data_IF_248156660065
#
_entry.id   IF_248156660065
#
_cell.length_a   1.000
_cell.length_b   1.000
_cell.length_c   1.000
_cell.angle_alpha   90.00
_cell.angle_beta   90.00
_cell.angle_gamma   90.00
#
_symmetry.space_group_name_H-M   'P 1'
#
loop_
_entity.id
_entity.type
_entity.pdbx_description
1 polymer ?
#
# COMPACT_ATOMS: atom_id res chain seq x y z
N UNK A 1 18.67 13.62 -3.14
CA UNK A 1 19.16 12.56 -4.39
C UNK A 1 18.60 11.24 -3.51
N UNK A 2 17.49 10.33 -4.19
CA UNK A 2 16.77 9.00 -3.56
C UNK A 2 18.37 8.07 -3.20
N UNK A 3 18.63 7.53 -2.41
CA UNK A 3 19.75 6.54 -1.81
C UNK A 3 19.55 5.28 -3.50
N UNK A 4 20.64 5.28 -3.81
CA UNK A 4 20.73 3.73 -4.67
C UNK A 4 19.68 2.57 -3.61
N UNK A 5 19.42 1.95 -3.88
CA UNK A 5 18.35 1.12 -3.83
C UNK A 5 18.97 -0.40 -3.65
N UNK A 6 19.24 -1.20 -2.61
CA UNK A 6 20.23 -2.59 -2.44
C UNK A 6 18.89 -3.56 -2.74
N UNK A 7 17.70 -3.35 -2.65
CA UNK A 7 16.63 -4.22 -2.66
C UNK A 7 16.32 -4.02 -4.41
N UNK A 8 16.79 -5.13 -5.59
CA UNK A 8 16.62 -5.41 -6.57
C UNK A 8 15.48 -5.38 -6.82
N UNK A 9 14.71 -5.74 -6.62
CA UNK A 9 13.24 -6.21 -6.66
C UNK A 9 12.29 -4.72 -6.33
N UNK A 10 12.92 -4.18 -5.38
CA UNK A 10 12.66 -2.37 -6.16
C UNK A 10 12.73 -1.64 -7.31
N UNK A 11 13.92 -1.78 -7.82
CA UNK A 11 13.88 -1.31 -8.80
C UNK A 11 13.18 -1.58 -9.87
N UNK A 12 12.86 -3.11 -10.05
CA UNK A 12 12.33 -3.55 -11.74
C UNK A 12 10.89 -3.49 -11.29
N UNK A 13 10.15 -3.41 -9.89
CA UNK A 13 8.79 -3.53 -10.30
C UNK A 13 8.74 -1.65 -10.01
N UNK A 14 9.59 -0.82 -9.50
CA UNK A 14 8.61 0.58 -9.35
C UNK A 14 8.61 1.31 -10.89
N UNK A 15 8.98 1.68 -12.20
CA UNK A 15 8.55 1.79 -13.09
C UNK A 15 7.68 0.98 -13.52
N UNK A 16 6.87 -0.26 -13.44
CA UNK A 16 6.05 -0.62 -13.66
C UNK A 16 4.46 0.04 -12.83
N UNK A 17 4.66 0.24 -11.20
CA UNK A 17 4.02 0.85 -10.68
C UNK A 17 3.80 2.24 -11.03
N UNK A 18 4.51 3.24 -11.17
CA UNK A 18 4.15 4.05 -11.68
C UNK A 18 3.07 4.90 -12.92
N UNK A 19 3.64 3.26 -13.95
CA UNK A 19 2.63 3.27 -15.12
C UNK A 19 1.62 2.85 -14.85
N UNK A 20 1.17 2.36 -14.00
CA UNK A 20 0.00 1.65 -13.12
C UNK A 20 -0.52 2.95 -12.56
N UNK A 21 0.10 3.76 -11.19
CA UNK A 21 -0.23 4.88 -11.11
C UNK A 21 -0.95 6.18 -11.96
N UNK A 22 -0.18 6.24 -12.99
CA UNK A 22 -0.14 7.64 -14.04
C UNK A 22 -1.02 6.94 -14.73
N UNK A 23 -1.79 5.46 -15.18
CA UNK A 23 -2.81 5.33 -15.89
C UNK A 23 -4.24 5.51 -15.38
N UNK A 24 -4.10 5.02 -14.05
CA UNK A 24 -5.26 5.41 -12.88
C UNK A 24 -5.46 6.94 -12.84
N UNK A 25 -4.71 7.53 -12.22
CA UNK A 25 -4.65 9.57 -12.29
C UNK A 25 -5.33 9.46 -13.85
N UNK A 26 -4.69 9.72 -14.70
CA UNK A 26 -5.51 9.69 -16.06
C UNK A 26 -6.71 9.57 -16.32
N UNK A 27 -7.57 8.15 -15.70
CA UNK A 27 -8.84 7.62 -15.82
C UNK A 27 -9.44 8.47 -15.15
N UNK A 28 -9.58 8.95 -13.91
CA UNK A 28 -10.09 9.60 -12.66
C UNK A 28 -10.13 10.64 -13.09
N UNK A 29 -9.29 11.70 -13.65
CA UNK A 29 -9.65 12.95 -14.22
C UNK A 29 -10.46 13.09 -15.59
N UNK A 30 -10.08 12.17 -16.59
CA UNK A 30 -11.13 12.17 -17.27
C UNK A 30 -12.78 11.84 -17.00
N UNK A 31 -13.08 10.84 -15.81
CA UNK A 31 -14.23 10.97 -15.21
C UNK A 31 -15.00 11.91 -14.88
N UNK A 32 -13.94 13.31 -14.69
CA UNK A 32 -14.75 14.51 -13.63
C UNK A 32 -14.31 14.35 -11.85
N UNK A 33 -13.38 13.35 -11.79
CA UNK A 33 -12.41 13.44 -10.67
C UNK A 33 -11.94 14.70 -10.32
N UNK A 34 -12.14 15.30 -8.80
CA UNK A 34 -11.16 16.27 -8.67
C UNK A 34 -9.83 15.47 -8.60
N UNK A 35 -8.36 16.10 -9.25
CA UNK A 35 -7.07 15.67 -9.18
C UNK A 35 -6.79 16.02 -7.62
N UNK A 36 -7.03 14.97 -6.74
CA UNK A 36 -6.95 14.71 -5.53
C UNK A 36 -5.11 13.94 -4.99
N UNK A 37 -4.36 14.11 -5.45
CA UNK A 37 -3.66 13.34 -4.69
C UNK A 37 -2.07 13.59 -5.43
N UNK A 38 -0.77 13.43 -5.18
CA UNK A 38 0.45 13.54 -6.00
C UNK A 38 0.55 12.65 -6.47
N UNK A 39 1.11 12.54 -8.05
CA UNK A 39 1.30 11.03 -8.89
C UNK A 39 2.90 10.40 -8.72
N UNK A 40 3.21 9.66 -7.80
CA UNK A 40 4.56 8.94 -7.77
C UNK A 40 4.76 8.19 -9.36
N UNK A 41 6.38 9.28 -8.96
CA UNK A 41 7.40 8.58 -9.88
C UNK A 41 8.09 7.46 -9.68
N UNK A 42 9.21 6.68 -10.29
CA UNK A 42 9.54 5.54 -9.99
C UNK A 42 11.01 5.27 -9.19
N UNK A 43 11.93 6.95 -9.00
CA UNK A 43 12.54 6.76 -7.49
C UNK A 43 11.89 6.99 -6.37
N UNK A 44 10.77 7.54 -6.38
CA UNK A 44 9.87 7.51 -4.98
C UNK A 44 9.65 6.28 -4.75
N UNK A 45 8.88 5.60 -5.18
CA UNK A 45 8.46 3.89 -5.39
C UNK A 45 9.50 2.79 -4.83
N UNK A 46 10.21 3.38 -5.83
CA UNK A 46 11.93 2.44 -5.67
C UNK A 46 12.08 2.86 -4.21
N UNK A 47 12.30 4.28 -3.44
CA UNK A 47 13.00 4.62 -2.23
C UNK A 47 12.26 3.99 -1.54
N UNK A 48 10.91 4.02 -1.47
CA UNK A 48 10.05 3.80 -0.49
C UNK A 48 9.75 2.15 -0.31
N UNK A 49 9.99 1.32 -1.55
CA UNK A 49 10.17 0.29 -1.52
C UNK A 49 10.96 -0.39 -1.07
N UNK A 50 12.31 0.09 -0.81
CA UNK A 50 13.37 -0.05 -0.56
C UNK A 50 13.50 -0.34 0.99
N UNK A 51 13.36 0.93 1.58
CA UNK A 51 13.15 1.18 2.64
C UNK A 51 12.52 0.59 3.86
N UNK A 52 11.40 0.12 3.21
CA UNK A 52 10.50 -0.97 3.79
C UNK A 52 11.05 -1.98 4.11
N UNK A 53 11.50 -2.51 3.17
CA UNK A 53 12.03 -3.70 2.82
C UNK A 53 13.02 -4.01 3.98
N UNK A 54 14.04 -3.45 4.42
CA UNK A 54 14.84 -3.46 5.01
C UNK A 54 14.49 -3.45 6.21
N UNK A 55 13.50 -2.17 6.33
CA UNK A 55 12.89 -2.18 7.36
C UNK A 55 11.90 -3.49 8.12
N UNK A 56 11.49 -4.11 7.56
CA UNK A 56 10.63 -5.50 7.37
C UNK A 56 11.72 -6.98 8.11
N UNK A 57 13.06 -6.58 7.60
CA UNK A 57 13.56 -7.49 8.15
C UNK A 57 14.37 -7.45 9.45
N UNK A 58 14.87 -5.96 9.92
CA UNK A 58 14.69 -5.83 11.12
C UNK A 58 14.06 -6.40 12.19
N UNK A 59 14.43 -5.47 13.67
CA UNK A 59 13.51 -6.36 14.74
C UNK A 59 13.57 -5.05 15.98
N UNK A 60 12.35 -4.79 16.55
CA UNK A 60 12.41 -3.78 17.50
C UNK A 60 11.34 -4.93 18.83
N UNK A 61 12.56 -4.90 20.04
CA UNK A 61 11.85 -5.93 20.85
C UNK A 61 11.69 -7.22 20.74
N UNK A 62 12.44 -7.80 19.71
CA UNK A 62 12.00 -9.26 19.40
C UNK A 62 10.92 -9.21 18.05
N UNK A 63 10.66 -8.35 17.77
CA UNK A 63 9.21 -8.61 16.88
C UNK A 63 9.67 -7.89 15.62
N UNK A 64 9.23 -8.36 14.68
CA UNK A 64 9.53 -7.83 12.98
C UNK A 64 8.54 -6.58 12.91
N UNK A 65 9.08 -5.36 11.97
CA UNK A 65 7.83 -4.49 12.44
C UNK A 65 6.82 -4.74 11.33
N UNK A 66 5.53 -4.27 11.84
CA UNK A 66 4.59 -4.13 10.98
C UNK A 66 3.65 -2.77 10.60
N UNK A 67 4.48 -2.02 9.29
CA UNK A 67 3.72 -0.46 9.29
C UNK A 67 3.04 -0.50 7.97
N UNK A 68 2.19 0.22 7.84
CA UNK A 68 1.54 0.82 6.84
C UNK A 68 2.06 2.17 6.71
N UNK A 69 2.67 2.52 5.30
CA UNK A 69 2.91 3.82 4.59
C UNK A 69 1.69 4.26 4.05
N UNK A 70 1.52 5.79 3.90
CA UNK A 70 0.65 6.57 3.11
C UNK A 70 1.58 7.36 2.25
N UNK A 71 1.80 7.47 0.75
CA UNK A 71 2.31 8.61 -0.13
C UNK A 71 1.23 9.79 -0.17
N UNK A 72 1.47 10.73 0.67
CA UNK A 72 0.69 12.07 0.86
C UNK A 72 1.14 13.15 1.76
N UNK A 73 1.08 14.45 1.04
CA UNK A 73 1.04 15.66 2.09
C UNK A 73 0.36 15.79 3.31
N UNK A 74 1.38 15.98 4.29
CA UNK A 74 0.06 15.96 5.16
C UNK A 74 -1.04 16.98 5.19
N UNK A 75 -1.28 18.20 4.56
CA UNK A 75 -2.37 19.08 4.07
C UNK A 75 -3.46 18.34 3.13
N UNK A 76 -3.05 16.85 2.63
CA UNK A 76 -4.20 15.92 2.49
C UNK A 76 -4.83 14.82 3.09
N UNK A 77 -4.09 14.78 4.32
CA UNK A 77 -4.27 13.15 5.44
C UNK A 77 -5.40 13.80 6.26
N UNK A 78 -6.39 14.84 5.69
CA UNK A 78 -7.75 14.60 6.25
C UNK A 78 -7.75 15.49 8.08
N UNK A 79 -7.47 14.70 9.02
CA UNK A 79 -7.55 15.51 10.68
C UNK A 79 -6.15 14.73 10.85
N UNK A 80 -4.90 14.89 10.39
CA UNK A 80 -3.64 13.91 10.80
C UNK A 80 -3.06 14.42 12.60
N UNK A 81 -2.43 13.35 12.98
CA UNK A 81 -1.24 14.21 13.64
C UNK A 81 0.63 13.71 13.16
N UNK A 82 0.16 15.07 13.11
CA UNK A 82 1.41 15.84 12.99
C UNK A 82 2.82 15.90 13.37
N UNK A 83 3.90 15.05 13.85
CA UNK A 83 5.32 14.78 14.35
C UNK A 83 6.15 16.14 15.03
N UNK A 84 6.05 16.53 15.99
CA UNK A 84 6.88 17.73 15.97
C UNK A 84 7.81 18.20 15.57
N UNK A 85 8.22 17.41 14.63
CA UNK A 85 9.66 17.72 13.98
C UNK A 85 9.44 16.30 12.99
N UNK A 86 9.86 16.74 11.92
CA UNK A 86 9.96 15.68 10.25
C UNK A 86 11.09 14.57 11.03
N UNK A 87 10.55 13.21 10.85
CA UNK A 87 11.45 12.04 10.72
C UNK A 87 12.39 11.36 9.59
N UNK A 88 13.11 11.26 9.52
CA UNK A 88 14.32 10.80 8.19
C UNK A 88 13.73 9.37 7.82
N UNK A 89 12.94 9.70 6.67
CA UNK A 89 12.49 8.19 6.18
C UNK A 89 13.66 6.66 6.21
N UNK A 90 13.65 6.51 7.45
CA UNK A 90 15.14 5.46 7.37
C UNK A 90 14.86 4.58 7.60
N UNK A 91 14.99 2.74 7.40
CA UNK A 91 14.43 1.54 7.86
C UNK A 91 14.77 1.45 9.46
N UNK A 92 15.79 2.11 10.19
CA UNK A 92 15.84 1.73 11.29
C UNK A 92 14.80 2.85 12.15
N UNK A 93 14.54 4.19 11.38
CA UNK A 93 12.95 4.97 12.21
C UNK A 93 11.65 3.71 12.04
N UNK A 94 11.64 3.49 10.93
CA UNK A 94 10.48 2.66 10.73
C UNK A 94 10.41 1.44 11.89
N UNK A 95 11.33 1.13 11.63
CA UNK A 95 11.91 -0.18 13.04
C UNK A 95 11.19 0.29 14.06
N UNK A 96 11.62 1.63 14.52
CA UNK A 96 11.02 1.80 15.81
C UNK A 96 9.91 2.76 15.93
N UNK A 97 9.00 3.61 15.35
CA UNK A 97 8.09 3.42 14.99
C UNK A 97 6.85 2.78 14.71
N UNK A 98 7.23 1.25 14.26
CA UNK A 98 5.91 -0.03 13.81
C UNK A 98 5.17 0.34 14.97
N UNK A 99 6.26 -0.45 16.40
CA UNK A 99 4.95 -1.02 17.48
C UNK A 99 4.38 0.57 17.72
N UNK A 100 4.29 2.04 17.55
CA UNK A 100 3.06 3.03 17.85
C UNK A 100 1.99 3.05 16.95
N UNK A 101 2.40 2.06 15.46
CA UNK A 101 1.26 2.65 14.50
C UNK A 101 1.06 1.26 13.84
N UNK A 102 1.04 0.06 15.11
CA UNK A 102 0.51 -1.44 14.24
C UNK A 102 -1.46 -1.14 14.10
N UNK A 103 -1.67 -0.74 14.47
CA UNK A 103 -2.74 -0.76 14.34
C UNK A 103 -3.57 -0.52 13.47
N UNK A 104 -5.20 -0.95 13.29
CA UNK A 104 -5.53 -0.95 11.65
C UNK A 104 -5.83 0.41 11.19
N UNK A 105 -6.15 0.71 10.69
CA UNK A 105 -6.61 2.22 9.82
C UNK A 105 -5.77 3.18 10.15
N UNK A 106 -4.12 2.83 10.98
CA UNK A 106 -3.11 3.85 11.03
C UNK A 106 -2.50 3.63 10.14
N UNK A 107 -1.83 5.20 9.60
CA UNK A 107 -0.92 5.02 8.69
C UNK A 107 -0.15 6.07 8.56
N UNK A 108 1.32 5.74 8.57
CA UNK A 108 2.71 6.59 8.77
C UNK A 108 2.44 7.72 7.31
N UNK A 109 2.89 8.46 7.82
CA UNK A 109 2.43 9.70 6.64
C UNK A 109 3.91 10.04 6.20
N UNK A 110 4.16 9.42 4.83
CA UNK A 110 5.44 10.05 4.18
C UNK A 110 5.33 11.20 2.91
N UNK A 111 5.91 11.79 3.01
CA UNK A 111 5.98 12.76 1.86
C UNK A 111 7.56 12.94 1.58
N UNK A 112 7.72 14.14 0.68
CA UNK A 112 8.88 14.13 -0.20
C UNK A 112 8.92 16.02 -0.28
N UNK A 113 10.58 16.21 0.09
CA UNK A 113 11.02 17.43 -0.10
C UNK A 113 12.58 17.58 -0.84
N UNK A 114 13.02 18.12 -1.64
CA UNK A 114 13.73 18.07 -2.02
C UNK A 114 14.68 16.74 -2.93
N UNK A 115 13.78 16.07 -3.28
CA UNK A 115 14.02 14.89 -3.57
C UNK A 115 14.18 13.82 -2.53
N UNK A 116 13.92 13.95 -0.89
CA UNK A 116 14.59 13.39 -0.15
C UNK A 116 13.22 12.82 0.77
N UNK A 117 12.88 11.81 0.94
CA UNK A 117 11.66 11.45 1.78
C UNK A 117 11.83 11.59 2.99
N UNK A 118 10.57 11.74 3.93
CA UNK A 118 10.43 11.90 4.95
C UNK A 118 8.85 11.58 5.84
N UNK A 119 9.46 11.20 7.25
CA UNK A 119 7.86 10.77 7.93
C UNK A 119 7.59 12.00 8.39
N UNK A 120 5.90 12.45 7.96
CA UNK A 120 5.29 13.57 8.82
C UNK A 120 4.66 13.66 10.13
N UNK A 121 4.41 12.29 10.10
CA UNK A 121 3.16 12.17 11.08
C UNK A 121 2.25 10.65 10.93
N UNK A 122 0.90 10.66 11.51
CA UNK A 122 0.43 9.83 11.00
C UNK A 122 -1.18 9.94 10.56
N UNK A 123 -1.66 9.22 9.93
CA UNK A 123 -3.13 9.70 9.23
C UNK A 123 -4.10 8.88 9.44
N UNK A 124 -5.40 8.60 9.74
CA UNK A 124 -6.79 7.41 9.66
C UNK A 124 -7.16 7.50 8.21
N UNK A 125 -6.93 8.95 7.28
CA UNK A 125 -7.52 8.80 6.09
C UNK A 125 -6.72 8.88 5.06
N UNK A 126 -6.74 8.42 3.75
CA UNK A 126 -6.32 7.95 2.58
C UNK A 126 -6.78 8.70 1.74
N UNK A 127 -6.60 9.42 0.95
CA UNK A 127 -7.34 9.59 -0.27
C UNK A 127 -7.57 8.85 -1.31
N UNK A 128 -8.24 9.07 -2.12
CA UNK A 128 -8.36 7.93 -3.72
C UNK A 128 -7.23 8.22 -3.89
N UNK A 129 -6.91 7.37 -5.16
CA UNK A 129 -5.18 6.96 -5.63
C UNK A 129 -4.40 7.28 -4.40
N UNK A 130 -4.51 7.21 -3.75
CA UNK A 130 -3.49 7.62 -2.77
C UNK A 130 -2.16 6.39 -2.61
N UNK A 131 -0.76 6.41 -2.90
CA UNK A 131 -0.38 5.04 -3.05
C UNK A 131 0.20 4.96 -1.49
N UNK A 132 -0.29 3.62 -1.14
CA UNK A 132 -0.05 2.54 0.10
C UNK A 132 0.74 1.37 -0.29
N UNK A 133 1.72 1.38 0.91
CA UNK A 133 2.83 0.46 1.34
C UNK A 133 2.71 -0.32 2.75
N UNK A 134 2.46 -1.54 2.56
CA UNK A 134 1.89 -2.43 3.72
C UNK A 134 3.40 -3.06 3.64
N UNK A 135 3.83 -3.25 4.85
CA UNK A 135 5.09 -4.26 5.90
C UNK A 135 3.89 -5.47 6.42
N UNK A 136 3.85 -6.67 5.98
CA UNK A 136 2.89 -7.65 6.33
C UNK A 136 3.46 -8.33 7.41
N UNK A 137 5.07 -8.89 6.88
CA UNK A 137 5.30 -9.49 7.69
C UNK A 137 6.94 -9.56 6.92
N UNK A 138 8.17 -10.04 7.59
CA UNK A 138 9.56 -10.20 7.20
C UNK A 138 9.98 -10.34 5.69
N UNK A 139 10.06 -9.07 5.16
CA UNK A 139 10.30 -9.42 3.19
C UNK A 139 8.93 -9.56 1.86
N UNK A 140 8.11 -9.60 3.30
CA UNK A 140 6.31 -9.11 2.41
C UNK A 140 5.89 -7.79 2.25
N UNK A 141 6.02 -7.53 1.19
CA UNK A 141 5.55 -6.21 0.93
C UNK A 141 4.24 -6.22 0.19
N UNK A 142 3.25 -5.35 0.18
CA UNK A 142 1.98 -5.49 -0.23
C UNK A 142 2.23 -3.76 -0.67
N UNK A 143 2.00 -3.32 -2.00
CA UNK A 143 1.68 -1.81 -2.66
C UNK A 143 0.37 -1.91 -2.85
N UNK A 144 -0.50 -0.58 -2.42
CA UNK A 144 -2.18 -0.65 -2.83
C UNK A 144 -2.47 0.61 -3.07
N UNK A 145 -3.91 1.37 -3.54
CA UNK A 145 -4.15 2.39 -3.86
C UNK A 145 -6.01 2.10 -3.31
N UNK A 146 -6.28 3.18 -2.47
CA UNK A 146 -7.68 3.41 -2.38
C UNK A 146 -8.29 3.30 -3.43
N UNK A 147 -9.50 3.20 -3.90
CA UNK A 147 -10.80 3.18 -5.16
C UNK A 147 -10.95 4.58 -4.65
N UNK A 148 -11.67 5.60 -5.89
CA UNK A 148 -12.17 6.66 -6.00
C UNK A 148 -13.44 6.59 -5.77
N UNK A 149 -13.74 5.47 -6.67
CA UNK A 149 -15.37 5.01 -6.90
C UNK A 149 -15.69 3.34 -5.69
N UNK A 150 -15.68 3.60 -5.20
CA UNK A 150 -16.33 2.91 -3.95
C UNK A 150 -16.11 2.61 -2.49
N UNK A 151 -16.65 2.63 -1.52
CA UNK A 151 -16.90 2.13 -0.40
C UNK A 151 -15.45 1.98 0.94
N UNK A 152 -14.47 2.89 0.08
CA UNK A 152 -13.53 2.68 0.66
C UNK A 152 -12.11 1.43 1.16
N UNK A 153 -12.96 0.61 -0.55
CA UNK A 153 -11.70 -0.05 -1.06
C UNK A 153 -10.44 -0.12 -1.06
N UNK A 154 -9.35 -0.97 -0.72
CA UNK A 154 -8.19 -0.57 -1.20
C UNK A 154 -7.94 -1.92 -2.63
N UNK A 155 -7.11 -1.61 -3.36
CA UNK A 155 -7.12 -2.48 -4.60
C UNK A 155 -5.44 -2.61 -4.72
N UNK A 156 -5.01 -4.10 -4.17
CA UNK A 156 -3.23 -4.36 -4.29
C UNK A 156 -3.13 -4.20 -6.05
N UNK A 157 -1.69 -3.38 -6.02
CA UNK A 157 -0.94 -3.28 -7.30
C UNK A 157 0.04 -4.14 -7.31
N UNK A 158 0.36 -4.78 -6.28
CA UNK A 158 1.41 -5.35 -6.38
C UNK A 158 2.24 -5.83 -5.10
N UNK A 159 2.85 -7.22 -5.01
CA UNK A 159 2.60 -8.36 -3.78
C UNK A 159 4.82 -8.54 -4.31
N UNK A 160 5.26 -8.23 -3.05
CA UNK A 160 6.72 -8.03 -3.02
C UNK A 160 7.00 -9.51 -1.81
N UNK A 161 7.65 -10.27 -1.92
CA UNK A 161 7.96 -11.48 -1.56
C UNK A 161 9.72 -12.06 -1.61
N UNK A 162 10.25 -11.48 -0.75
CA UNK A 162 11.88 -11.79 -0.61
C UNK A 162 12.10 -11.54 -2.00
N UNK A 163 12.78 -11.92 -3.04
CA UNK A 163 12.81 -12.03 -4.43
C UNK A 163 12.02 -12.14 -5.34
N UNK A 164 10.79 -12.60 -4.97
CA UNK A 164 9.46 -13.15 -5.85
C UNK A 164 8.51 -11.47 -6.11
N UNK A 165 8.27 -11.45 -7.45
CA UNK A 165 7.58 -10.05 -7.60
C UNK A 165 6.01 -10.41 -8.23
N UNK A 166 4.74 -10.39 -7.55
CA UNK A 166 3.32 -10.16 -8.37
C UNK A 166 2.83 -9.27 -8.37
N UNK A 167 2.74 -8.88 -9.38
CA UNK A 167 2.16 -7.77 -9.95
C UNK A 167 0.22 -8.17 -10.52
N UNK A 168 -0.58 -7.06 -9.67
CA UNK A 168 -2.09 -7.64 -9.95
C UNK A 168 -2.05 -6.69 -11.33
N UNK A 169 -2.78 -7.21 -11.82
CA UNK A 169 -3.13 -6.93 -12.91
C UNK A 169 -4.96 -6.97 -12.98
N UNK A 170 -5.90 -6.36 -12.93
CA UNK A 170 -7.01 -5.61 -13.32
C UNK A 170 -7.88 -6.24 -14.52
N UNK A 171 -6.77 -6.06 -15.57
CA UNK A 171 -7.42 -6.61 -16.90
C UNK A 171 -7.52 -8.25 -16.79
N UNK A 172 -6.69 -9.16 -16.21
CA UNK A 172 -7.15 -10.31 -16.14
C UNK A 172 -8.44 -10.86 -15.38
N UNK A 173 -9.28 -10.24 -14.91
CA UNK A 173 -10.46 -10.39 -13.93
C UNK A 173 -11.49 -10.20 -15.16
N UNK A 174 -11.27 -9.43 -16.15
CA UNK A 174 -12.27 -9.45 -17.14
C UNK A 174 -12.00 -10.52 -18.23
N UNK A 175 -11.45 -11.53 -18.28
CA UNK A 175 -11.55 -12.90 -19.26
C UNK A 175 -12.30 -13.29 -18.70
N UNK A 176 -13.35 -13.88 -20.05
CA UNK A 176 -14.49 -14.64 -19.71
C UNK A 176 -14.32 -15.84 -18.75
N UNK A 177 -13.19 -16.32 -18.84
CA UNK A 177 -12.34 -17.66 -18.24
C UNK A 177 -12.38 -17.50 -16.44
N UNK A 178 -12.33 -16.20 -15.89
CA UNK A 178 -11.94 -15.87 -14.66
C UNK A 178 -13.10 -16.27 -13.58
N UNK A 179 -12.71 -17.04 -12.74
CA UNK A 179 -13.52 -17.55 -11.73
C UNK A 179 -14.00 -16.83 -10.89
N UNK A 180 -15.72 -16.55 -10.55
CA UNK A 180 -16.50 -15.05 -9.96
C UNK A 180 -15.72 -15.18 -8.79
N UNK A 181 -15.38 -15.55 -8.22
CA UNK A 181 -14.08 -15.64 -6.83
C UNK A 181 -12.95 -14.84 -6.65
N UNK A 182 -12.20 -14.76 -8.10
CA UNK A 182 -11.45 -13.88 -8.19
C UNK A 182 -11.75 -12.55 -8.51
N UNK A 183 -12.78 -12.37 -9.48
CA UNK A 183 -13.46 -10.98 -9.76
C UNK A 183 -13.98 -10.46 -8.08
N UNK A 184 -14.30 -10.95 -7.53
CA UNK A 184 -14.86 -10.51 -6.07
C UNK A 184 -13.70 -10.13 -5.12
N UNK A 185 -12.69 -10.98 -4.62
CA UNK A 185 -11.55 -11.44 -4.42
C UNK A 185 -10.70 -9.62 -4.90
N UNK A 186 -10.96 -9.60 -6.31
CA UNK A 186 -10.33 -8.14 -6.98
C UNK A 186 -11.19 -7.26 -6.89
N UNK A 187 -12.39 -7.43 -6.49
CA UNK A 187 -13.04 -6.14 -6.76
C UNK A 187 -13.85 -5.75 -7.66
N UNK A 188 -14.49 -6.49 -8.23
CA UNK A 188 -14.91 -6.17 -9.92
C UNK A 188 -16.02 -6.24 -10.21
N UNK A 189 -16.76 -6.71 -8.80
CA UNK A 189 -18.35 -6.43 -9.40
C UNK A 189 -19.41 -6.46 -7.84
N UNK A 190 -20.04 -5.59 -8.00
CA UNK A 190 -21.03 -5.71 -6.77
C UNK A 190 -22.47 -5.22 -7.33
N UNK A 191 -23.09 -5.67 -8.52
CA UNK A 191 -24.25 -5.54 -8.22
C UNK A 191 -25.15 -6.37 -6.94
N UNK A 192 -25.47 -5.62 -6.17
CA UNK A 192 -26.44 -6.31 -4.95
C UNK A 192 -26.69 -7.08 -5.46
N UNK A 193 -27.32 -8.44 -4.41
CA UNK A 193 -27.83 -10.29 -4.75
C UNK A 193 -26.83 -11.13 -5.25
N UNK A 194 -26.43 -11.56 -4.06
CA UNK A 194 -25.62 -12.71 -4.26
C UNK A 194 -24.90 -13.44 -2.76
N UNK A 195 -25.59 -14.33 -2.77
CA UNK A 195 -25.47 -16.07 -1.71
C UNK A 195 -24.74 -15.33 -0.34
N UNK A 196 -25.27 -15.58 0.76
CA UNK A 196 -24.34 -15.85 1.79
C UNK A 196 -23.54 -16.69 2.31
N UNK A 197 -23.46 -18.27 1.94
CA UNK A 197 -22.92 -19.43 1.97
C UNK A 197 -21.69 -19.35 1.76
N UNK A 198 -20.82 -18.23 0.57
CA UNK A 198 -19.52 -18.15 -0.19
C UNK A 198 -18.47 -17.12 0.89
N UNK A 199 -19.72 -16.36 2.17
CA UNK A 199 -19.16 -15.33 2.75
C UNK A 199 -18.24 -16.00 3.75
N UNK A 200 -18.93 -17.30 4.59
CA UNK A 200 -18.39 -17.76 5.50
C UNK A 200 -17.30 -18.49 5.88
N UNK A 201 -16.99 -18.90 4.15
CA UNK A 201 -15.40 -19.67 3.82
C UNK A 201 -14.56 -18.69 4.09
N UNK A 202 -14.46 -17.70 3.06
CA UNK A 202 -13.64 -16.40 2.95
C UNK A 202 -13.52 -16.04 4.37
N UNK A 203 -14.44 -15.46 5.20
CA UNK A 203 -14.68 -15.10 6.50
C UNK A 203 -13.91 -16.47 7.45
N UNK A 204 -14.02 -17.81 7.24
CA UNK A 204 -12.95 -18.60 8.04
C UNK A 204 -11.90 -18.68 8.08
N UNK A 205 -11.59 -18.71 6.75
CA UNK A 205 -10.06 -18.44 6.35
C UNK A 205 -9.72 -17.11 6.56
N UNK A 206 -9.93 -16.08 6.93
CA UNK A 206 -9.96 -15.00 7.55
C UNK A 206 -9.56 -14.94 8.61
N UNK A 207 -10.08 -15.41 9.25
CA UNK A 207 -10.00 -15.83 11.08
C UNK A 207 -8.46 -17.26 11.10
N UNK A 208 -9.07 -17.79 10.46
CA UNK A 208 -7.74 -18.76 10.72
C UNK A 208 -6.50 -18.11 10.44
N UNK A 209 -6.08 -17.35 9.18
CA UNK A 209 -5.25 -17.13 9.06
C UNK A 209 -4.74 -15.43 10.24
N UNK A 210 -5.75 -14.95 10.94
CA UNK A 210 -5.52 -14.07 11.80
C UNK A 210 -4.85 -14.74 13.21
N UNK A 211 -5.48 -16.01 13.21
CA UNK A 211 -4.68 -16.58 14.38
C UNK A 211 -3.76 -17.30 14.26
N UNK A 212 -2.75 -17.46 13.19
CA UNK A 212 -1.65 -17.68 12.56
C UNK A 212 -1.52 -19.16 12.86
N UNK A 213 -2.22 -20.05 13.22
CA UNK A 213 -1.83 -21.73 13.15
C UNK A 213 -2.44 -22.59 12.52
N UNK A 214 -2.86 -21.51 11.43
CA UNK A 214 -3.83 -22.43 10.21
C UNK A 214 -3.18 -22.43 8.66
#
# INVERSE_FOLDING_TARGET
MYSESTYQAARLVSGTIETYFAHHFATATRNGGKEMGHQPYAPEIEAMIDTAFWASLRHEEGVSPKVTLAFLPPEQAGEPLIFGYRLQFTPAVLTKLAPAVERPGIHLGVWHENEELYIWGTTREIPGNCLVLEVIEPGLLVIKHRRMDGFGKFVNVAILKGDQIKIVDEGTARKPDCPDVVTSMLGFKLPSFWNDSMNILVQLAVSMRAHGRG
#
